data_IF_145999183745
#
_entry.id   IF_145999183745
#
_cell.length_a   1.000
_cell.length_b   1.000
_cell.length_c   1.000
_cell.angle_alpha   90.00
_cell.angle_beta   90.00
_cell.angle_gamma   90.00
#
_symmetry.space_group_name_H-M   'P 1'
#
loop_
_entity.id
_entity.type
_entity.pdbx_description
1 polymer ?
#
# COMPACT_ATOMS: atom_id res chain seq x y z
N UNK A 1 19.03 35.53 -33.83
CA UNK A 1 19.58 35.97 -32.70
C UNK A 1 19.47 33.99 -31.84
N UNK A 2 20.79 33.31 -31.84
CA UNK A 2 20.70 31.85 -31.13
C UNK A 2 19.64 30.68 -30.75
N UNK A 3 19.91 30.14 -31.93
CA UNK A 3 19.20 28.32 -31.66
C UNK A 3 20.07 27.68 -30.61
N UNK A 4 19.78 27.27 -30.02
CA UNK A 4 20.68 25.61 -30.16
C UNK A 4 20.02 24.44 -29.58
N UNK A 5 20.08 23.12 -29.75
CA UNK A 5 19.42 22.07 -30.50
C UNK A 5 19.02 21.07 -29.31
N UNK A 6 18.59 20.08 -29.62
CA UNK A 6 18.48 18.82 -28.14
C UNK A 6 19.59 17.65 -28.90
N UNK A 7 20.02 16.65 -27.86
CA UNK A 7 20.79 15.67 -27.60
C UNK A 7 20.37 15.08 -26.53
N UNK A 8 20.15 13.43 -26.71
CA UNK A 8 20.29 12.58 -27.13
C UNK A 8 21.29 11.37 -26.65
N UNK A 9 21.10 10.58 -25.91
CA UNK A 9 21.51 8.95 -25.77
C UNK A 9 23.14 8.54 -25.15
N UNK A 10 23.28 7.49 -24.70
CA UNK A 10 23.97 6.38 -24.51
C UNK A 10 24.72 6.70 -23.19
N UNK A 11 24.96 5.38 -22.52
CA UNK A 11 25.01 3.51 -22.57
C UNK A 11 26.28 3.51 -21.84
N UNK A 12 26.25 1.86 -21.15
CA UNK A 12 27.73 1.07 -20.74
C UNK A 12 28.30 2.11 -19.15
N UNK A 13 28.22 1.27 -18.60
CA UNK A 13 29.39 -0.05 -18.01
C UNK A 13 29.33 -0.45 -17.25
N UNK A 14 28.87 -1.81 -16.71
CA UNK A 14 29.41 -3.29 -16.31
C UNK A 14 30.99 -2.78 -15.07
N UNK A 15 30.88 -3.12 -13.92
CA UNK A 15 31.96 -3.23 -13.21
C UNK A 15 31.86 -4.23 -12.59
N UNK A 16 33.60 -5.12 -12.88
CA UNK A 16 33.85 -6.29 -12.34
C UNK A 16 34.32 -6.54 -11.46
N UNK A 17 34.04 -7.30 -10.65
CA UNK A 17 35.04 -7.73 -9.70
C UNK A 17 35.87 -8.84 -9.35
N UNK A 18 36.93 -8.98 -8.94
CA UNK A 18 38.07 -10.04 -9.72
C UNK A 18 37.99 -11.49 -8.28
N UNK A 19 37.97 -12.29 -9.37
CA UNK A 19 38.14 -13.57 -8.60
C UNK A 19 39.31 -13.95 -7.91
N UNK A 20 39.21 -13.93 -6.54
CA UNK A 20 40.37 -14.15 -6.29
C UNK A 20 39.71 -15.62 -5.37
N UNK A 21 40.70 -17.30 -5.75
CA UNK A 21 40.14 -18.48 -5.21
C UNK A 21 41.16 -18.70 -4.31
N UNK A 22 40.58 -19.56 -3.78
CA UNK A 22 41.01 -20.35 -2.56
C UNK A 22 41.23 -19.91 -1.02
N UNK A 23 40.49 -20.50 -0.09
CA UNK A 23 40.54 -21.19 1.15
C UNK A 23 39.41 -22.05 1.31
N UNK A 24 39.18 -23.55 1.53
CA UNK A 24 37.94 -23.90 2.26
C UNK A 24 37.92 -23.44 4.03
N UNK A 25 36.72 -22.93 4.33
CA UNK A 25 36.23 -22.91 5.72
C UNK A 25 34.80 -23.06 5.95
N UNK A 26 34.26 -23.69 6.46
CA UNK A 26 32.56 -24.20 6.28
C UNK A 26 32.03 -22.47 7.07
N UNK A 27 31.37 -21.63 6.93
CA UNK A 27 30.45 -20.65 7.46
C UNK A 27 29.93 -20.17 6.47
N UNK A 28 28.20 -20.77 7.03
CA UNK A 28 27.15 -20.14 6.56
C UNK A 28 27.04 -19.08 5.68
N UNK A 29 27.22 -19.22 4.54
CA UNK A 29 26.42 -17.51 3.65
C UNK A 29 25.67 -16.82 4.27
N UNK A 30 25.52 -15.92 4.64
CA UNK A 30 23.72 -14.97 5.12
C UNK A 30 23.08 -15.30 3.73
N UNK A 31 22.42 -16.29 3.46
CA UNK A 31 21.52 -16.27 2.79
C UNK A 31 20.68 -15.20 2.32
N UNK A 32 20.52 -15.00 0.82
CA UNK A 32 19.98 -13.97 0.35
C UNK A 32 18.47 -13.29 1.14
N UNK A 33 18.02 -12.64 2.21
CA UNK A 33 17.07 -12.51 2.32
C UNK A 33 15.72 -12.12 1.30
N UNK A 34 15.32 -13.62 1.19
CA UNK A 34 14.68 -13.61 0.09
C UNK A 34 13.23 -12.43 0.56
N UNK A 35 13.18 -11.23 -0.72
CA UNK A 35 12.47 -10.10 0.01
C UNK A 35 10.99 -11.22 -0.88
N UNK A 36 10.14 -11.03 1.02
CA UNK A 36 8.84 -12.13 1.14
C UNK A 36 8.26 -11.42 -0.13
N UNK A 37 7.65 -11.80 -0.71
CA UNK A 37 6.65 -11.43 -1.86
C UNK A 37 5.56 -11.06 -0.80
N UNK A 38 4.71 -10.10 -0.94
CA UNK A 38 3.52 -8.96 -0.34
C UNK A 38 2.76 -10.39 0.35
N UNK A 39 3.38 -10.53 1.67
CA UNK A 39 2.17 -11.60 1.88
C UNK A 39 0.41 -10.80 1.83
N UNK A 40 -0.37 -12.08 1.99
CA UNK A 40 -1.93 -11.13 1.97
C UNK A 40 -1.87 -10.45 3.27
N UNK A 41 -2.80 -9.16 2.86
CA UNK A 41 -2.83 -8.11 3.81
C UNK A 41 -3.98 -8.46 4.77
N UNK A 42 -3.09 -8.45 5.90
CA UNK A 42 -3.63 -8.96 7.44
C UNK A 42 -4.87 -7.81 7.86
N UNK A 43 -4.80 -8.19 8.72
CA UNK A 43 -6.65 -7.33 9.15
C UNK A 43 -5.43 -6.01 9.84
N UNK A 44 -4.39 -6.12 10.41
CA UNK A 44 -3.99 -4.87 11.22
C UNK A 44 -3.48 -3.85 9.55
N UNK A 45 -3.17 -4.75 8.68
CA UNK A 45 -2.74 -3.84 7.45
C UNK A 45 -4.01 -3.22 6.49
N UNK A 46 -5.44 -3.62 6.76
CA UNK A 46 -6.39 -3.55 5.97
C UNK A 46 -6.82 -2.07 6.76
N UNK A 47 -6.61 -2.26 8.20
CA UNK A 47 -6.57 -1.01 8.79
C UNK A 47 -6.45 0.13 9.04
N UNK A 48 -5.12 -0.04 8.24
CA UNK A 48 -3.79 1.29 8.15
C UNK A 48 -4.46 1.66 6.82
N UNK A 49 -5.18 0.83 5.85
CA UNK A 49 -5.24 1.16 4.50
C UNK A 49 -6.37 1.81 4.36
N UNK A 50 -7.35 1.36 5.30
CA UNK A 50 -8.95 1.65 5.16
C UNK A 50 -8.78 3.41 5.73
N UNK A 51 -7.70 3.85 6.77
CA UNK A 51 -7.75 5.04 7.43
C UNK A 51 -6.88 6.05 7.05
N UNK A 52 -5.84 5.39 5.90
CA UNK A 52 -5.26 6.03 5.03
C UNK A 52 -6.63 6.79 3.76
N UNK A 53 -7.08 5.97 3.49
CA UNK A 53 -8.13 6.35 2.35
C UNK A 53 -8.99 7.17 3.27
N UNK A 54 -9.83 7.10 4.07
CA UNK A 54 -10.74 8.04 4.79
C UNK A 54 -10.34 9.48 4.81
N UNK A 55 -8.80 9.23 5.14
CA UNK A 55 -8.06 10.59 5.44
C UNK A 55 -7.78 11.87 4.23
N UNK A 56 -7.59 10.83 2.87
CA UNK A 56 -6.89 11.18 2.12
C UNK A 56 -8.30 11.93 0.73
N UNK A 57 -9.44 11.92 1.59
CA UNK A 57 -10.59 12.29 1.42
C UNK A 57 -11.17 13.58 1.47
N UNK A 58 -11.75 14.32 0.17
CA UNK A 58 -11.78 15.97 0.14
C UNK A 58 -12.65 16.10 1.55
N UNK A 59 -13.45 15.40 2.09
CA UNK A 59 -14.91 15.24 2.77
C UNK A 59 -13.85 14.91 4.24
N UNK A 60 -12.51 14.37 4.53
CA UNK A 60 -12.08 13.64 5.53
C UNK A 60 -12.83 14.03 6.88
N UNK A 61 -13.24 15.29 7.10
CA UNK A 61 -13.74 15.69 8.52
C UNK A 61 -14.95 15.09 8.70
N UNK A 62 -15.60 14.57 8.23
CA UNK A 62 -16.81 13.98 8.07
C UNK A 62 -16.61 13.13 8.67
N UNK A 63 -15.67 11.85 8.75
CA UNK A 63 -15.45 10.49 9.01
C UNK A 63 -14.94 10.26 10.11
N UNK A 64 -15.40 9.81 11.43
CA UNK A 64 -14.91 8.88 12.77
C UNK A 64 -13.95 8.13 12.42
N UNK A 65 -12.59 8.44 12.52
CA UNK A 65 -11.51 7.45 12.43
C UNK A 65 -11.82 6.42 13.66
N UNK A 66 -12.19 6.92 14.56
CA UNK A 66 -12.16 6.06 15.61
C UNK A 66 -13.52 5.35 16.21
N UNK A 67 -13.81 5.48 15.42
CA UNK A 67 -14.80 4.07 14.91
C UNK A 67 -14.79 3.45 13.93
N UNK A 68 -13.75 3.68 13.35
CA UNK A 68 -13.01 2.54 12.12
C UNK A 68 -13.27 0.94 12.60
N UNK A 69 -13.97 0.04 12.24
CA UNK A 69 -13.87 -1.43 12.06
C UNK A 69 -14.01 -1.89 10.61
N UNK A 70 -12.56 -2.98 10.96
CA UNK A 70 -12.34 -4.18 9.65
C UNK A 70 -12.74 -5.44 10.36
N UNK A 71 -13.55 -5.65 9.15
CA UNK A 71 -14.49 -6.86 9.08
C UNK A 71 -13.87 -7.79 7.90
N UNK A 72 -13.88 -9.09 7.94
CA UNK A 72 -13.87 -10.41 7.21
C UNK A 72 -14.31 -10.40 6.68
N UNK A 73 -14.57 -9.92 5.10
CA UNK A 73 -15.61 -10.35 4.18
C UNK A 73 -15.02 -11.57 2.83
N UNK A 74 -14.10 -12.70 3.38
CA UNK A 74 -14.04 -13.75 2.62
C UNK A 74 -12.74 -13.27 1.87
N UNK A 75 -12.77 -13.13 0.45
CA UNK A 75 -11.52 -12.37 -0.24
C UNK A 75 -11.12 -11.32 -0.40
N UNK A 76 -12.08 -9.97 1.06
CA UNK A 76 -11.89 -9.08 0.99
C UNK A 76 -11.85 -8.97 2.27
N UNK A 77 -11.08 -7.35 2.92
CA UNK A 77 -11.94 -7.01 4.41
C UNK A 77 -12.79 -6.10 3.75
N UNK A 78 -13.68 -5.56 4.66
CA UNK A 78 -14.62 -4.58 4.70
C UNK A 78 -14.19 -3.52 5.83
N UNK A 79 -13.31 -2.45 5.60
CA UNK A 79 -13.52 -0.96 6.29
C UNK A 79 -14.79 -0.41 6.73
N UNK A 80 -15.65 -0.18 7.88
CA UNK A 80 -16.90 0.77 7.96
C UNK A 80 -15.80 1.79 9.10
N UNK A 81 -16.62 2.84 8.59
CA UNK A 81 -16.60 3.92 9.30
C UNK A 81 -17.59 5.03 9.66
N UNK A 82 -18.12 5.41 10.57
CA UNK A 82 -19.49 6.18 11.19
C UNK A 82 -19.21 7.83 10.30
N UNK A 83 -20.13 8.61 9.80
CA UNK A 83 -20.11 9.63 9.41
C UNK A 83 -20.48 10.39 10.66
N UNK A 84 -20.07 11.87 10.65
CA UNK A 84 -20.83 12.57 11.47
C UNK A 84 -21.90 13.08 11.24
N UNK A 85 -23.12 13.81 11.78
CA UNK A 85 -24.08 14.14 11.87
C UNK A 85 -23.49 15.13 11.00
N UNK A 86 -24.72 15.79 9.63
CA UNK A 86 -24.45 17.16 9.37
C UNK A 86 -25.78 17.90 9.29
N UNK A 87 -25.77 19.08 9.67
CA UNK A 87 -27.73 19.18 10.32
C UNK A 87 -28.68 18.90 8.89
N UNK A 88 -29.65 18.24 9.27
CA UNK A 88 -30.06 17.69 8.43
C UNK A 88 -30.40 16.59 7.89
N UNK A 89 -29.22 16.00 7.49
CA UNK A 89 -28.76 14.56 7.60
C UNK A 89 -28.04 13.90 7.75
N UNK A 90 -29.01 12.64 8.14
CA UNK A 90 -29.12 11.34 9.06
C UNK A 90 -27.31 11.09 8.28
N UNK A 91 -26.62 10.28 9.49
CA UNK A 91 -25.55 9.95 9.01
C UNK A 91 -24.95 8.27 8.89
N UNK A 92 -25.09 7.86 7.15
CA UNK A 92 -24.75 7.18 6.86
C UNK A 92 -23.54 6.64 7.15
N UNK A 93 -23.62 5.10 7.14
CA UNK A 93 -21.92 4.61 7.50
C UNK A 93 -21.11 5.09 5.93
N UNK A 94 -19.99 4.99 6.10
CA UNK A 94 -19.00 4.42 5.26
C UNK A 94 -18.34 3.23 4.97
N UNK A 95 -18.16 2.83 3.65
CA UNK A 95 -17.33 1.10 4.02
C UNK A 95 -16.40 1.39 2.40
N UNK A 96 -15.68 0.57 2.50
CA UNK A 96 -14.39 0.02 2.12
C UNK A 96 -14.00 -1.45 1.89
N UNK A 97 -13.89 -1.66 0.73
CA UNK A 97 -13.49 -3.23 0.58
C UNK A 97 -11.79 -2.96 -0.14
N UNK A 98 -10.84 -4.15 0.85
CA UNK A 98 -9.66 -4.01 0.81
C UNK A 98 -9.14 -5.33 -0.19
N UNK A 99 -8.74 -5.86 -0.81
CA UNK A 99 -8.53 -6.59 -1.59
C UNK A 99 -7.39 -7.72 -0.82
N UNK A 100 -7.88 -8.65 -0.31
CA UNK A 100 -6.46 -9.21 1.18
C UNK A 100 -5.49 -9.98 -0.02
N UNK A 101 -5.27 -10.08 -1.20
CA UNK A 101 -4.02 -10.19 -2.43
C UNK A 101 -3.48 -8.94 -2.54
N UNK A 102 -4.27 -8.22 -2.71
CA UNK A 102 -3.17 -7.03 -3.61
C UNK A 102 -3.49 -5.54 -3.07
N UNK A 103 -4.35 -5.61 -1.62
CA UNK A 103 -4.39 -4.42 -0.89
C UNK A 103 -5.24 -3.27 -1.64
N UNK A 104 -5.60 -4.06 -2.92
CA UNK A 104 -6.50 -2.53 -3.92
C UNK A 104 -7.93 -2.02 -2.55
N UNK A 105 -8.13 -0.91 -2.54
CA UNK A 105 -9.04 0.13 -2.49
C UNK A 105 -10.40 0.50 -2.87
N UNK A 106 -11.39 -0.10 -2.56
CA UNK A 106 -12.16 0.24 -3.34
C UNK A 106 -13.85 1.21 -2.44
N UNK A 107 -14.33 1.51 -2.71
CA UNK A 107 -15.82 2.42 -2.13
C UNK A 107 -17.02 1.46 -1.85
N UNK A 108 -17.36 1.46 -0.96
CA UNK A 108 -18.76 -0.22 -1.01
C UNK A 108 -19.89 0.83 -0.84
N UNK A 109 -21.11 0.43 -0.71
CA UNK A 109 -22.43 1.48 -1.01
C UNK A 109 -22.73 0.42 0.34
N UNK A 110 -22.90 1.58 1.43
CA UNK A 110 -23.91 0.68 2.70
C UNK A 110 -25.21 0.78 2.72
N UNK A 111 -26.21 -0.23 3.07
CA UNK A 111 -27.28 -0.35 2.88
C UNK A 111 -27.99 -0.08 4.30
#
# INVERSE_FOLDING_TARGET
MKQFFPVVLLLAAWDTPPADTTTATTAAAPEPVALSAPGPVEEAQANLLAARYFRSRPDSAVYLLSTLRVLDAGPSWQAQVKRAECVGILPDNSAVAINKQTGAVSPVRVK
#
